data_IF_551359638566
#
_entry.id   IF_551359638566
#
_cell.length_a   1.000
_cell.length_b   1.000
_cell.length_c   1.000
_cell.angle_alpha   90.00
_cell.angle_beta   90.00
_cell.angle_gamma   90.00
#
_symmetry.space_group_name_H-M   'P 1'
#
loop_
_entity.id
_entity.type
_entity.pdbx_description
1 polymer ?
#
# COMPACT_ATOMS: atom_id res chain seq x y z
N UNK A 1 -51.26 36.97 37.80
CA UNK A 1 -51.91 35.82 37.79
C UNK A 1 -52.04 35.35 36.62
N UNK A 2 -52.13 34.20 37.03
CA UNK A 2 -52.51 33.16 35.10
C UNK A 2 -50.65 32.41 34.67
N UNK A 3 -50.29 31.68 35.81
CA UNK A 3 -49.25 30.89 35.43
C UNK A 3 -49.79 29.77 33.84
N UNK A 4 -49.14 29.65 32.74
CA UNK A 4 -48.82 28.78 31.87
C UNK A 4 -47.80 27.55 31.75
N UNK A 5 -48.73 26.22 32.15
CA UNK A 5 -47.53 25.11 32.61
C UNK A 5 -47.58 24.39 31.65
N UNK A 6 -46.20 24.76 31.10
CA UNK A 6 -45.66 24.06 29.70
C UNK A 6 -44.95 22.58 30.18
N UNK A 7 -45.58 21.34 29.66
CA UNK A 7 -45.25 20.08 29.97
C UNK A 7 -44.33 19.66 29.52
N UNK A 8 -42.93 19.38 30.03
CA UNK A 8 -42.05 18.56 29.73
C UNK A 8 -42.34 17.10 29.53
N UNK A 9 -42.00 17.26 28.39
CA UNK A 9 -41.82 15.65 27.57
C UNK A 9 -40.76 15.19 27.61
N UNK A 10 -40.26 14.38 28.58
CA UNK A 10 -39.18 13.36 29.10
C UNK A 10 -39.21 12.66 28.08
N UNK A 11 -38.05 12.99 26.86
CA UNK A 11 -37.45 11.70 25.82
C UNK A 11 -36.28 10.79 26.32
N UNK A 12 -36.60 9.71 26.34
CA UNK A 12 -35.65 8.62 27.26
C UNK A 12 -34.51 8.48 25.99
N UNK A 13 -33.23 8.96 26.85
CA UNK A 13 -32.01 8.39 26.17
C UNK A 13 -31.84 6.98 26.01
N UNK A 14 -32.03 6.41 24.30
CA UNK A 14 -30.99 5.58 24.68
C UNK A 14 -29.90 5.45 24.03
N UNK A 15 -29.09 4.86 25.23
CA UNK A 15 -27.59 4.75 24.81
C UNK A 15 -27.60 4.09 23.96
N UNK A 16 -27.15 4.57 22.74
CA UNK A 16 -26.51 3.44 22.01
C UNK A 16 -25.25 3.25 21.77
N UNK A 17 -24.77 2.10 21.92
CA UNK A 17 -23.61 1.36 22.06
C UNK A 17 -22.81 1.54 20.47
N UNK A 18 -22.03 1.81 20.39
CA UNK A 18 -20.83 1.61 19.39
C UNK A 18 -20.45 -0.09 18.95
N UNK A 19 -21.51 -0.31 17.61
CA UNK A 19 -21.40 -1.84 17.05
C UNK A 19 -21.83 -0.96 15.45
N UNK A 20 -20.65 -1.40 14.61
CA UNK A 20 -20.59 -1.41 13.25
C UNK A 20 -21.26 -2.26 12.90
N UNK A 21 -22.35 -2.96 12.29
CA UNK A 21 -22.43 -4.09 11.27
C UNK A 21 -22.28 -3.66 9.91
N UNK A 22 -21.66 -3.94 8.91
CA UNK A 22 -21.88 -4.04 7.67
C UNK A 22 -20.36 -5.48 7.00
N UNK A 23 -20.04 -5.82 7.97
CA UNK A 23 -19.02 -6.54 7.12
C UNK A 23 -19.32 -8.45 7.63
N UNK A 24 -20.00 -8.25 8.41
CA UNK A 24 -20.69 -9.54 8.43
C UNK A 24 -22.13 -10.12 7.78
N UNK A 25 -22.73 -9.28 6.89
CA UNK A 25 -23.55 -9.59 5.94
C UNK A 25 -22.93 -9.99 4.36
N UNK A 26 -22.59 -9.38 3.94
CA UNK A 26 -21.47 -9.69 2.76
C UNK A 26 -21.10 -11.01 2.60
N UNK A 27 -20.90 -11.61 3.93
CA UNK A 27 -19.96 -13.08 3.65
C UNK A 27 -21.06 -14.16 4.11
N UNK A 28 -22.29 -14.22 4.36
CA UNK A 28 -23.39 -14.64 5.07
C UNK A 28 -24.13 -16.07 3.64
N UNK A 29 -24.44 -15.01 2.99
CA UNK A 29 -25.23 -15.51 1.25
C UNK A 29 -24.17 -16.04 0.20
N UNK A 30 -23.15 -15.73 0.59
CA UNK A 30 -21.98 -16.49 -0.69
C UNK A 30 -21.71 -17.71 -0.59
N UNK A 31 -21.39 -17.41 0.61
CA UNK A 31 -20.22 -18.95 0.94
C UNK A 31 -21.26 -19.94 1.65
N UNK A 32 -22.64 -20.43 1.63
CA UNK A 32 -23.63 -21.34 1.48
C UNK A 32 -23.92 -21.86 0.02
N UNK A 33 -23.85 -20.91 -1.01
CA UNK A 33 -24.62 -20.61 -2.05
C UNK A 33 -23.18 -21.67 -3.09
N UNK A 34 -22.13 -20.92 -3.10
CA UNK A 34 -20.72 -22.07 -3.30
C UNK A 34 -20.21 -23.13 -2.96
N UNK A 35 -20.86 -23.21 -1.40
CA UNK A 35 -20.43 -24.02 -0.87
C UNK A 35 -21.61 -25.64 -1.15
N UNK A 36 -22.92 -25.22 -1.51
CA UNK A 36 -23.71 -25.91 -1.83
C UNK A 36 -23.84 -26.46 -3.51
N UNK A 37 -22.99 -25.80 -4.23
CA UNK A 37 -22.57 -25.94 -5.37
C UNK A 37 -21.79 -26.94 -5.94
N UNK A 38 -20.39 -26.43 -5.00
CA UNK A 38 -19.29 -27.54 -4.97
C UNK A 38 -20.08 -28.97 -4.59
N UNK A 39 -20.31 -28.79 -3.19
CA UNK A 39 -21.28 -30.45 -2.84
C UNK A 39 -21.91 -31.09 -3.76
N UNK A 40 -23.11 -30.17 -4.45
CA UNK A 40 -24.00 -30.75 -5.16
C UNK A 40 -22.93 -31.08 -6.39
N UNK A 41 -22.08 -30.40 -7.27
CA UNK A 41 -20.82 -31.47 -8.04
C UNK A 41 -20.14 -32.83 -7.92
N UNK A 42 -19.34 -32.60 -6.40
CA UNK A 42 -18.69 -33.80 -5.91
C UNK A 42 -19.74 -34.76 -5.90
N UNK A 43 -21.22 -34.90 -5.22
CA UNK A 43 -22.45 -35.61 -5.14
C UNK A 43 -22.89 -36.47 -6.70
N UNK A 44 -22.82 -35.46 -7.71
CA UNK A 44 -23.24 -35.38 -9.26
C UNK A 44 -21.78 -36.45 -9.65
N UNK A 45 -20.78 -36.36 -9.58
CA UNK A 45 -19.59 -36.98 -9.94
C UNK A 45 -19.31 -38.03 -9.29
N UNK A 46 -19.75 -38.28 -7.99
CA UNK A 46 -19.57 -39.85 -7.27
C UNK A 46 -20.56 -40.53 -7.99
N UNK A 47 -22.21 -40.18 -8.00
CA UNK A 47 -23.12 -40.75 -9.15
C UNK A 47 -22.87 -41.06 -9.69
N UNK A 48 -22.07 -40.62 -10.77
CA UNK A 48 -21.54 -40.95 -12.56
C UNK A 48 -20.57 -42.30 -11.93
N UNK A 49 -19.94 -41.69 -11.39
CA UNK A 49 -18.44 -42.85 -11.05
C UNK A 49 -19.66 -43.38 -10.52
N UNK A 50 -20.40 -44.13 -9.42
CA UNK A 50 -20.82 -45.24 -9.46
C UNK A 50 -22.04 -46.00 -10.66
N UNK A 51 -22.40 -45.30 -11.12
CA UNK A 51 -23.60 -45.96 -12.39
C UNK A 51 -21.98 -46.47 -13.48
N UNK A 52 -21.15 -45.68 -12.81
CA UNK A 52 -20.29 -46.19 -14.53
C UNK A 52 -19.36 -47.40 -13.90
N UNK A 53 -19.20 -47.76 -12.42
CA UNK A 53 -18.62 -48.97 -12.21
C UNK A 53 -19.98 -50.26 -11.73
N UNK A 54 -21.24 -49.59 -12.00
CA UNK A 54 -22.33 -50.49 -12.07
C UNK A 54 -22.41 -51.12 -13.20
N UNK A 55 -22.31 -50.42 -14.01
CA UNK A 55 -21.86 -50.85 -15.70
C UNK A 55 -21.05 -51.49 -16.17
N UNK A 56 -19.87 -51.34 -15.52
CA UNK A 56 -18.00 -52.35 -15.68
C UNK A 56 -18.59 -53.88 -14.91
N UNK A 57 -19.26 -53.28 -13.84
CA UNK A 57 -19.32 -54.61 -12.95
C UNK A 57 -20.71 -55.48 -13.32
N UNK A 58 -21.60 -55.23 -14.53
CA UNK A 58 -22.37 -55.86 -15.07
C UNK A 58 -21.91 -56.45 -16.52
N UNK A 59 -20.57 -56.11 -17.12
CA UNK A 59 -20.44 -56.90 -18.15
C UNK A 59 -19.08 -57.83 -18.12
N UNK A 60 -18.61 -57.96 -16.69
CA UNK A 60 -17.00 -58.88 -16.34
C UNK A 60 -17.72 -59.81 -16.02
N UNK A 61 -19.13 -60.55 -15.33
CA UNK A 61 -19.29 -61.99 -15.48
C UNK A 61 -19.16 -62.90 -16.67
N UNK A 62 -18.34 -62.83 -17.47
CA UNK A 62 -18.21 -63.97 -18.41
C UNK A 62 -16.48 -64.40 -18.72
N UNK A 63 -15.82 -64.29 -18.11
CA UNK A 63 -14.65 -65.38 -18.54
C UNK A 63 -13.78 -65.80 -16.98
N UNK A 64 -13.89 -67.22 -17.24
CA UNK A 64 -12.90 -67.83 -16.48
C UNK A 64 -11.59 -67.61 -16.86
N UNK A 65 -10.53 -68.76 -15.22
CA UNK A 65 -9.22 -69.11 -15.32
C UNK A 65 -7.90 -68.49 -15.40
N UNK A 66 -7.09 -68.31 -14.12
CA UNK A 66 -5.88 -69.51 -14.04
C UNK A 66 -4.79 -68.45 -13.42
N UNK A 67 -4.27 -69.26 -12.03
CA UNK A 67 -2.89 -69.45 -11.94
C UNK A 67 -2.12 -67.95 -11.42
N UNK A 68 -1.67 -68.52 -10.01
CA UNK A 68 -1.09 -68.90 -9.41
C UNK A 68 -0.18 -67.39 -8.95
N UNK A 69 0.42 -67.21 -7.01
CA UNK A 69 0.32 -68.15 -6.26
C UNK A 69 2.02 -67.16 -5.75
N UNK A 70 1.63 -67.38 -4.27
CA UNK A 70 3.36 -66.91 -3.28
C UNK A 70 3.86 -65.66 -3.65
N UNK A 71 3.89 -65.23 -1.97
CA UNK A 71 4.03 -65.98 -0.46
C UNK A 71 4.12 -64.60 0.34
N UNK A 72 3.43 -64.05 1.92
CA UNK A 72 4.12 -64.89 3.07
C UNK A 72 5.17 -63.63 3.72
N UNK A 73 5.12 -63.29 4.86
CA UNK A 73 6.47 -62.92 5.85
C UNK A 73 5.99 -61.66 5.80
N UNK A 74 5.16 -61.13 7.26
CA UNK A 74 5.49 -61.51 8.73
C UNK A 74 6.83 -61.16 9.28
N UNK A 75 7.78 -60.25 10.31
CA UNK A 75 6.81 -59.67 11.35
C UNK A 75 7.67 -58.79 12.41
N UNK A 76 7.39 -57.65 12.66
CA UNK A 76 7.88 -56.84 14.28
C UNK A 76 9.16 -56.75 14.30
N UNK A 77 9.94 -55.92 15.21
CA UNK A 77 10.56 -55.46 16.33
C UNK A 77 10.76 -54.41 16.77
N UNK A 78 10.26 -53.50 17.70
CA UNK A 78 10.76 -52.76 18.44
C UNK A 78 12.20 -52.98 19.20
N UNK A 79 12.72 -51.89 19.47
CA UNK A 79 13.66 -51.28 20.69
C UNK A 79 14.70 -50.20 20.68
N UNK A 80 14.14 -49.36 21.49
CA UNK A 80 14.47 -48.49 22.58
C UNK A 80 16.02 -47.67 22.40
N UNK A 81 15.82 -46.49 22.83
CA UNK A 81 16.14 -45.84 23.65
C UNK A 81 17.68 -45.43 24.08
N UNK A 82 18.35 -43.70 23.82
CA UNK A 82 19.20 -43.63 24.85
C UNK A 82 18.59 -41.86 24.71
N UNK A 83 18.47 -41.63 26.12
CA UNK A 83 18.69 -40.17 26.23
C UNK A 83 19.79 -39.72 26.68
N UNK A 84 20.60 -38.40 26.03
CA UNK A 84 21.44 -37.40 26.64
C UNK A 84 20.70 -36.57 27.66
N UNK A 85 21.14 -36.28 28.81
CA UNK A 85 20.70 -35.69 30.29
C UNK A 85 21.89 -34.69 29.61
N UNK A 86 20.99 -33.20 29.42
CA UNK A 86 21.82 -32.03 29.88
C UNK A 86 20.91 -31.36 30.25
N UNK A 87 22.09 -30.53 31.92
CA UNK A 87 20.90 -30.02 32.41
C UNK A 87 20.94 -28.13 32.01
N UNK A 88 19.93 -27.58 32.40
CA UNK A 88 20.36 -25.80 32.21
C UNK A 88 21.09 -25.39 33.01
N UNK A 89 21.38 -23.70 32.90
CA UNK A 89 22.24 -23.12 33.72
C UNK A 89 20.72 -21.91 33.92
N UNK A 90 20.58 -21.81 34.95
CA UNK A 90 19.39 -21.39 35.95
C UNK A 90 20.63 -19.13 35.67
N UNK A 91 19.60 -18.34 36.16
CA UNK A 91 19.39 -17.11 35.17
C UNK A 91 19.77 -16.05 36.19
N UNK A 92 20.56 -15.05 35.22
CA UNK A 92 21.03 -14.04 35.85
C UNK A 92 20.27 -12.73 36.12
N UNK A 93 19.92 -12.25 37.17
CA UNK A 93 19.54 -11.14 37.93
C UNK A 93 18.93 -9.92 37.16
N UNK A 94 17.68 -9.54 37.74
CA UNK A 94 17.05 -8.66 37.66
C UNK A 94 18.15 -7.45 38.36
N UNK A 95 18.49 -6.02 37.47
CA UNK A 95 18.51 -4.88 38.18
C UNK A 95 18.04 -3.91 37.11
N UNK A 96 17.16 -3.08 37.00
CA UNK A 96 16.68 -1.98 38.54
C UNK A 96 17.39 -0.83 38.04
N UNK A 97 16.91 -0.11 36.87
CA UNK A 97 17.25 1.70 36.42
C UNK A 97 15.75 2.32 35.84
N UNK A 98 15.29 2.46 36.65
CA UNK A 98 14.37 3.40 36.65
C UNK A 98 14.60 4.81 36.50
N UNK A 99 14.33 5.95 36.18
CA UNK A 99 14.41 7.21 35.59
C UNK A 99 15.31 7.28 34.85
N UNK A 100 15.11 7.80 33.69
CA UNK A 100 14.99 9.73 33.38
C UNK A 100 14.26 9.23 32.16
N UNK A 101 12.76 9.74 32.18
CA UNK A 101 12.13 10.31 31.03
C UNK A 101 11.81 12.28 31.82
N UNK A 102 12.30 12.94 30.84
CA UNK A 102 11.89 14.37 30.77
C UNK A 102 13.08 15.10 29.80
N UNK A 103 12.08 15.51 29.26
CA UNK A 103 12.36 16.85 28.42
C UNK A 103 13.36 16.32 27.05
N UNK A 104 13.25 16.32 26.11
CA UNK A 104 13.82 16.64 24.59
C UNK A 104 12.83 17.22 23.76
N UNK A 105 12.68 18.54 23.99
CA UNK A 105 12.03 19.47 23.39
C UNK A 105 13.58 20.22 22.63
N UNK A 106 13.50 19.45 20.94
CA UNK A 106 15.20 20.29 21.16
C UNK A 106 14.66 19.58 19.47
N UNK A 107 14.34 20.80 18.65
CA UNK A 107 14.56 20.97 17.13
C UNK A 107 16.00 20.66 16.67
N UNK A 108 16.33 19.83 15.96
CA UNK A 108 17.77 19.58 15.84
C UNK A 108 18.47 20.46 15.11
N UNK A 109 19.32 21.28 16.26
CA UNK A 109 20.44 22.51 16.36
C UNK A 109 21.11 22.01 14.67
N UNK A 110 20.73 22.44 13.88
CA UNK A 110 21.70 22.39 12.62
C UNK A 110 23.05 22.10 12.72
N UNK A 111 23.73 21.03 12.28
CA UNK A 111 25.04 20.53 11.76
C UNK A 111 25.29 21.33 10.63
N UNK A 112 26.25 22.08 10.31
CA UNK A 112 26.53 22.78 9.23
C UNK A 112 27.44 22.06 8.21
N UNK A 113 26.99 20.65 8.10
CA UNK A 113 28.24 19.67 7.12
C UNK A 113 27.00 19.18 6.64
N UNK A 114 25.88 18.89 6.02
CA UNK A 114 24.78 18.03 5.37
C UNK A 114 25.14 18.56 3.93
N UNK A 115 26.16 18.73 2.97
CA UNK A 115 26.03 19.19 1.44
C UNK A 115 24.96 18.53 0.94
N UNK A 116 23.79 19.07 0.50
CA UNK A 116 22.85 18.34 -0.31
C UNK A 116 21.50 19.57 -0.14
N UNK A 117 20.75 19.11 -1.47
CA UNK A 117 19.62 19.86 -1.41
C UNK A 117 18.26 19.64 -1.04
N UNK A 118 18.14 18.70 0.25
CA UNK A 118 17.32 17.96 0.79
C UNK A 118 17.07 19.22 1.60
N UNK A 119 17.29 20.23 2.62
CA UNK A 119 16.76 21.22 3.32
C UNK A 119 16.66 22.18 2.57
N UNK A 120 16.93 22.41 1.41
CA UNK A 120 16.28 23.30 0.54
C UNK A 120 14.98 23.22 -0.33
N UNK A 121 14.48 22.37 -0.61
CA UNK A 121 13.58 20.98 -0.82
C UNK A 121 12.52 20.76 0.25
N UNK A 122 12.90 20.72 1.35
CA UNK A 122 12.36 20.70 2.76
C UNK A 122 11.66 21.87 3.12
N UNK A 123 12.30 22.90 3.09
CA UNK A 123 11.94 24.46 3.29
C UNK A 123 10.91 24.59 2.21
N UNK A 124 11.11 24.50 1.01
CA UNK A 124 9.98 24.92 -0.10
C UNK A 124 8.58 23.68 0.16
N UNK A 125 8.88 22.88 0.68
CA UNK A 125 7.66 21.64 1.19
C UNK A 125 6.90 22.56 2.17
N UNK A 126 7.47 22.92 3.43
CA UNK A 126 6.82 23.58 4.26
C UNK A 126 6.22 25.13 4.15
N UNK A 127 7.16 25.56 3.12
CA UNK A 127 6.49 27.09 3.11
C UNK A 127 5.23 26.41 2.02
N UNK A 128 4.98 25.87 1.10
CA UNK A 128 3.70 25.43 0.14
C UNK A 128 2.88 24.48 1.24
N UNK A 129 3.29 23.97 2.22
CA UNK A 129 1.93 23.43 3.18
C UNK A 129 1.73 24.88 4.35
N UNK A 130 2.35 25.48 4.37
CA UNK A 130 1.63 27.08 5.47
C UNK A 130 0.89 27.83 4.25
N UNK A 131 0.63 27.87 2.98
CA UNK A 131 -0.12 28.58 2.64
C UNK A 131 -1.50 28.46 2.58
N UNK A 132 -2.75 28.61 2.10
CA UNK A 132 -4.04 28.11 2.34
C UNK A 132 -4.00 26.89 0.70
N UNK A 133 -4.99 26.13 1.05
CA UNK A 133 -5.01 25.07 -0.40
C UNK A 133 -4.91 25.48 -1.39
N UNK A 134 -5.97 26.43 -1.79
CA UNK A 134 -5.68 27.32 -2.84
C UNK A 134 -4.58 27.90 -3.73
N UNK A 135 -4.07 28.53 -2.78
CA UNK A 135 -2.60 28.86 -2.98
C UNK A 135 -1.29 28.14 -3.51
N UNK A 136 -2.08 27.02 -2.47
CA UNK A 136 -0.47 25.81 -2.16
C UNK A 136 -0.70 25.34 -3.91
N UNK A 137 -2.00 24.93 -4.38
CA UNK A 137 -2.33 24.42 -5.76
C UNK A 137 -1.77 24.80 -6.83
N UNK A 138 -2.10 26.33 -6.69
CA UNK A 138 -1.40 27.77 -7.67
C UNK A 138 -0.21 27.98 -8.27
N UNK A 139 0.69 27.74 -6.59
CA UNK A 139 2.02 27.50 -6.32
C UNK A 139 2.38 26.51 -7.23
N UNK A 140 2.22 25.40 -7.06
CA UNK A 140 2.44 24.19 -7.38
C UNK A 140 2.49 24.14 -8.92
N UNK A 141 2.02 24.68 -9.66
CA UNK A 141 1.31 24.32 -10.93
C UNK A 141 2.02 25.34 -11.60
N UNK A 142 2.41 26.57 -11.58
CA UNK A 142 2.78 27.68 -11.64
C UNK A 142 3.97 27.82 -12.01
N UNK A 143 5.08 27.37 -10.56
CA UNK A 143 6.32 27.38 -10.21
C UNK A 143 7.22 26.30 -10.49
N UNK A 144 6.45 25.08 -10.56
CA UNK A 144 7.03 23.77 -10.26
C UNK A 144 8.25 23.35 -9.62
N UNK A 145 7.89 23.24 -8.06
CA UNK A 145 9.03 23.60 -7.62
C UNK A 145 10.08 22.37 -7.19
N UNK A 146 9.86 21.09 -7.97
CA UNK A 146 10.13 19.94 -7.68
C UNK A 146 10.25 19.33 -9.10
N UNK A 147 10.18 20.54 -9.78
CA UNK A 147 10.20 19.86 -11.83
C UNK A 147 9.49 19.21 -12.32
N UNK A 148 8.52 18.65 -10.90
CA UNK A 148 7.97 17.27 -11.51
C UNK A 148 6.64 16.87 -12.72
N UNK A 149 6.01 18.25 -12.56
CA UNK A 149 4.91 18.66 -13.51
C UNK A 149 5.51 18.85 -15.08
N UNK A 150 6.31 18.99 -15.45
CA UNK A 150 7.00 19.63 -16.24
C UNK A 150 7.56 18.31 -16.84
N UNK A 151 8.01 17.90 -15.92
CA UNK A 151 8.66 16.61 -16.50
C UNK A 151 7.02 15.68 -17.01
N UNK A 152 6.11 15.13 -16.04
CA UNK A 152 5.25 14.83 -16.52
C UNK A 152 4.51 14.90 -17.77
N UNK A 153 4.48 16.47 -18.08
CA UNK A 153 3.95 16.93 -19.11
C UNK A 153 4.84 16.59 -20.85
N UNK A 154 6.01 16.56 -20.37
CA UNK A 154 7.09 16.68 -21.68
C UNK A 154 7.04 14.92 -21.47
N UNK A 155 6.95 13.99 -20.73
CA UNK A 155 6.99 12.20 -20.84
C UNK A 155 5.64 11.96 -22.23
N UNK A 156 4.67 12.50 -21.22
CA UNK A 156 3.09 12.34 -22.29
C UNK A 156 3.47 12.61 -23.31
N UNK A 157 3.85 13.78 -23.77
CA UNK A 157 3.65 13.93 -24.90
C UNK A 157 4.79 13.55 -25.72
N UNK A 158 6.31 13.50 -25.68
CA UNK A 158 6.70 12.35 -26.23
C UNK A 158 6.46 10.82 -26.26
N UNK A 159 5.95 9.90 -25.20
CA UNK A 159 5.49 8.63 -25.62
C UNK A 159 4.40 8.74 -26.33
N UNK A 160 3.72 9.91 -26.43
CA UNK A 160 2.45 10.12 -27.24
C UNK A 160 2.86 10.06 -28.93
N UNK A 161 3.90 10.88 -28.77
CA UNK A 161 4.61 11.37 -30.59
C UNK A 161 5.12 9.85 -30.85
N UNK A 162 5.60 8.92 -30.19
CA UNK A 162 6.54 7.61 -30.15
C UNK A 162 5.85 6.50 -30.18
N UNK A 163 4.57 6.66 -29.59
CA UNK A 163 3.68 5.51 -29.27
C UNK A 163 4.53 4.18 -28.76
N UNK A 164 5.38 4.94 -27.53
CA UNK A 164 6.19 4.03 -26.85
C UNK A 164 6.36 4.27 -25.83
N UNK A 165 6.54 3.59 -24.47
CA UNK A 165 7.25 4.19 -23.15
C UNK A 165 8.92 4.76 -23.85
N UNK A 166 9.42 5.38 -23.13
CA UNK A 166 11.11 6.14 -23.09
C UNK A 166 11.43 5.09 -22.48
N UNK A 167 13.43 4.91 -22.93
CA UNK A 167 14.24 4.65 -22.15
C UNK A 167 14.39 5.56 -21.17
N UNK A 168 15.56 4.58 -20.70
CA UNK A 168 16.42 5.87 -19.45
C UNK A 168 16.91 6.86 -20.17
N UNK A 169 17.70 6.42 -20.63
CA UNK A 169 18.60 7.60 -21.44
C UNK A 169 17.73 8.59 -22.47
N UNK A 170 16.64 8.56 -22.71
CA UNK A 170 15.51 9.36 -22.89
C UNK A 170 15.22 10.19 -22.01
N UNK A 171 14.80 9.30 -20.28
CA UNK A 171 14.60 10.14 -19.37
C UNK A 171 15.10 10.77 -19.17
N UNK A 172 16.71 10.79 -18.67
CA UNK A 172 17.81 11.39 -18.68
C UNK A 172 17.95 12.74 -19.63
N UNK A 173 17.47 12.83 -20.23
CA UNK A 173 17.05 13.89 -21.83
C UNK A 173 16.39 15.32 -20.80
N UNK A 174 14.72 13.89 -20.55
CA UNK A 174 14.04 15.08 -19.90
C UNK A 174 14.42 15.78 -18.65
N UNK A 175 15.03 14.50 -17.44
CA UNK A 175 15.07 15.00 -16.24
C UNK A 175 16.20 14.88 -15.76
N UNK A 176 17.50 15.43 -16.12
CA UNK A 176 19.34 15.64 -16.19
C UNK A 176 19.58 15.26 -14.53
N UNK A 177 20.40 14.30 -14.34
CA UNK A 177 20.99 14.42 -12.91
C UNK A 177 21.32 15.59 -12.60
N UNK A 178 20.81 16.41 -11.28
CA UNK A 178 21.04 17.75 -10.83
C UNK A 178 22.64 17.62 -10.68
N UNK A 179 23.84 18.28 -11.51
CA UNK A 179 24.55 18.51 -11.43
C UNK A 179 25.07 18.87 -9.70
N UNK A 180 24.65 20.01 -9.35
CA UNK A 180 25.13 20.25 -7.90
C UNK A 180 23.94 19.80 -6.97
N UNK A 181 24.72 19.29 -5.85
CA UNK A 181 24.19 18.36 -4.77
C UNK A 181 23.35 19.31 -4.33
N UNK A 182 23.21 20.30 -3.77
CA UNK A 182 21.98 21.41 -3.25
C UNK A 182 20.90 21.43 -4.24
N UNK A 183 20.78 20.89 -5.28
CA UNK A 183 19.85 20.64 -6.09
C UNK A 183 19.02 19.03 -5.99
N UNK A 184 19.71 18.06 -5.09
CA UNK A 184 19.01 16.82 -4.98
C UNK A 184 18.55 17.15 -3.66
N UNK A 185 17.51 16.48 -3.86
CA UNK A 185 16.12 16.22 -3.31
C UNK A 185 16.60 14.89 -1.69
N UNK A 186 17.70 14.14 -3.02
CA UNK A 186 17.72 13.15 -2.10
C UNK A 186 19.21 12.57 -1.43
N UNK A 187 19.65 14.10 -1.28
CA UNK A 187 21.03 14.31 -0.40
C UNK A 187 20.62 15.40 0.72
N UNK A 188 21.63 14.87 1.99
CA UNK A 188 22.06 13.47 1.98
C UNK A 188 21.10 12.28 2.12
N UNK A 189 21.74 11.40 1.58
CA UNK A 189 20.94 10.14 1.39
C UNK A 189 20.99 9.49 2.82
N UNK A 190 19.22 9.76 2.87
CA UNK A 190 18.84 9.21 4.49
C UNK A 190 18.59 7.70 4.79
N UNK A 191 18.88 6.50 3.58
CA UNK A 191 18.55 5.28 3.60
C UNK A 191 19.89 4.58 4.14
N UNK A 192 19.28 3.64 4.91
CA UNK A 192 19.99 2.62 5.45
C UNK A 192 20.59 1.54 4.28
N UNK A 193 21.14 1.56 3.68
CA UNK A 193 21.71 0.75 2.76
C UNK A 193 22.17 -1.16 2.99
N UNK A 194 22.63 -0.91 4.08
CA UNK A 194 22.78 -2.16 5.10
C UNK A 194 21.63 -2.84 4.69
N UNK A 195 20.27 -2.30 5.23
CA UNK A 195 19.16 -3.05 4.97
C UNK A 195 18.43 -3.73 3.68
N UNK A 196 19.31 -2.88 2.87
CA UNK A 196 18.57 -3.32 1.30
C UNK A 196 19.68 -5.20 0.81
N UNK A 197 20.80 -4.13 1.31
CA UNK A 197 21.79 -5.42 0.89
C UNK A 197 21.75 -6.34 1.84
N UNK A 198 21.16 -6.57 3.35
CA UNK A 198 20.80 -7.56 4.41
C UNK A 198 19.44 -8.46 3.21
N UNK A 199 18.75 -7.92 2.84
CA UNK A 199 17.81 -8.18 2.60
C UNK A 199 18.13 -9.20 1.32
N UNK A 200 18.60 -8.65 0.05
CA UNK A 200 19.23 -9.35 -0.95
C UNK A 200 19.65 -10.34 -0.81
N UNK A 201 20.83 -10.56 0.17
CA UNK A 201 21.85 -11.07 0.50
C UNK A 201 21.47 -12.96 1.14
N UNK A 202 19.39 -12.63 1.04
CA UNK A 202 18.52 -13.14 1.97
C UNK A 202 19.02 -13.54 3.76
N UNK A 203 19.61 -12.29 4.16
CA UNK A 203 20.10 -12.33 5.91
C UNK A 203 18.69 -13.11 6.58
N UNK A 204 18.78 -14.06 7.54
CA UNK A 204 17.40 -14.41 8.21
C UNK A 204 17.35 -13.57 8.55
N UNK A 205 15.82 -13.67 8.97
CA UNK A 205 15.04 -12.46 9.82
C UNK A 205 14.98 -10.90 9.42
N UNK A 206 15.64 -10.78 7.78
CA UNK A 206 15.16 -9.75 7.45
C UNK A 206 13.83 -9.78 6.36
N UNK A 207 13.32 -8.92 6.44
CA UNK A 207 12.01 -8.67 5.05
C UNK A 207 11.70 -7.09 4.71
N UNK A 208 10.98 -7.12 3.36
CA UNK A 208 10.31 -6.16 2.90
C UNK A 208 8.89 -5.53 3.82
N UNK A 209 9.12 -4.27 4.38
CA UNK A 209 8.14 -3.24 4.81
C UNK A 209 7.45 -2.44 3.74
N UNK A 210 6.43 -2.83 3.16
CA UNK A 210 5.50 -2.26 1.99
C UNK A 210 4.55 -1.49 3.04
N UNK A 211 4.82 -0.25 2.86
CA UNK A 211 3.63 1.28 3.15
C UNK A 211 2.63 1.16 1.81
N UNK A 212 1.87 0.47 1.81
CA UNK A 212 0.45 0.20 1.24
C UNK A 212 -0.27 1.43 1.40
N UNK A 213 -0.53 2.55 0.30
CA UNK A 213 -0.96 3.85 0.56
C UNK A 213 -2.19 3.03 -0.72
N UNK A 214 -3.34 3.24 0.03
CA UNK A 214 -5.09 2.78 -0.46
C UNK A 214 -4.89 3.04 -2.24
N UNK A 215 -5.08 2.48 -3.18
CA UNK A 215 -5.04 3.12 -4.57
C UNK A 215 -4.40 3.41 -4.91
N UNK A 216 -2.99 3.08 -4.52
CA UNK A 216 -1.85 3.57 -4.70
C UNK A 216 -0.63 2.52 -5.92
N UNK A 217 -1.39 1.00 -6.13
CA UNK A 217 -0.61 0.68 -6.43
C UNK A 217 -0.16 -0.92 -6.27
N UNK A 218 -0.93 -0.77 -4.89
CA UNK A 218 -0.05 -2.07 -3.95
C UNK A 218 -0.63 -3.61 -4.54
N UNK A 219 -1.77 -3.58 -5.24
CA UNK A 219 -2.12 -4.66 -6.35
C UNK A 219 -0.69 -5.33 -7.01
N UNK A 220 0.01 -4.40 -7.82
CA UNK A 220 1.13 -4.32 -9.04
C UNK A 220 1.72 -4.54 -7.94
N UNK A 221 2.44 -4.03 -7.08
CA UNK A 221 3.60 -4.23 -5.87
C UNK A 221 3.69 -5.97 -5.18
N UNK A 222 2.25 -6.12 -4.95
CA UNK A 222 1.85 -7.35 -4.52
C UNK A 222 2.77 -8.60 -5.20
N UNK A 223 2.01 -8.15 -6.46
CA UNK A 223 2.20 -9.50 -7.88
C UNK A 223 3.86 -9.16 -7.94
N UNK A 224 4.57 -7.92 -8.10
CA UNK A 224 6.16 -8.08 -8.10
C UNK A 224 6.65 -8.97 -6.68
N UNK A 225 6.38 -9.16 -5.97
CA UNK A 225 6.73 -9.59 -4.67
C UNK A 225 6.20 -11.20 -4.95
N UNK A 226 5.25 -11.37 -5.27
CA UNK A 226 5.08 -13.17 -6.06
C UNK A 226 5.45 -13.58 -6.69
N UNK A 227 6.56 -12.78 -7.98
CA UNK A 227 7.41 -12.82 -9.17
C UNK A 227 8.68 -13.35 -8.24
N UNK A 228 8.74 -12.79 -7.63
CA UNK A 228 10.48 -12.97 -6.67
C UNK A 228 10.74 -12.99 -5.71
N UNK A 229 9.68 -13.85 -4.92
CA UNK A 229 9.60 -14.59 -3.46
C UNK A 229 8.61 -15.92 -3.43
N UNK A 230 10.04 -16.92 -3.03
CA UNK A 230 8.64 -17.97 -2.63
C UNK A 230 7.29 -18.06 -2.47
N UNK A 231 6.73 -18.83 -2.62
CA UNK A 231 4.80 -18.74 -2.38
C UNK A 231 4.38 -18.67 -0.75
N UNK A 232 5.86 -19.75 -0.23
CA UNK A 232 5.48 -19.77 1.20
C UNK A 232 6.17 -18.80 2.29
N UNK A 233 7.17 -17.61 1.25
CA UNK A 233 7.68 -16.73 1.76
C UNK A 233 6.78 -14.90 2.09
N UNK A 234 5.76 -15.41 1.55
CA UNK A 234 4.58 -14.57 1.41
C UNK A 234 3.57 -14.67 2.30
N UNK A 235 2.69 -13.95 2.91
CA UNK A 235 1.46 -13.64 3.44
C UNK A 235 0.38 -13.68 2.02
N UNK A 236 -0.77 -14.70 2.48
CA UNK A 236 -1.98 -15.14 1.07
C UNK A 236 -2.45 -13.86 1.04
N UNK A 237 -2.80 -12.94 1.81
CA UNK A 237 -3.55 -11.63 1.52
C UNK A 237 -3.02 -10.63 1.02
N UNK A 238 -2.56 -10.07 -0.38
CA UNK A 238 -2.36 -9.34 -0.71
C UNK A 238 -0.93 -8.53 -0.35
N UNK A 239 0.01 -9.87 0.16
CA UNK A 239 1.52 -9.52 0.96
C UNK A 239 1.45 -8.99 2.24
N UNK A 240 -0.03 -8.31 2.72
CA UNK A 240 -0.29 -7.92 4.02
C UNK A 240 0.09 -9.54 5.17
N UNK A 241 0.17 -8.89 6.44
CA UNK A 241 -0.86 -9.99 7.65
C UNK A 241 -1.64 -10.28 7.40
N UNK A 242 -2.03 -11.66 7.29
CA UNK A 242 -3.20 -12.00 6.92
C UNK A 242 -4.48 -11.82 8.80
N UNK A 243 -5.90 -12.11 8.31
CA UNK A 243 -6.60 -12.15 9.46
C UNK A 243 -5.53 -13.43 10.61
N UNK A 244 -5.03 -13.82 10.65
CA UNK A 244 -4.16 -15.03 11.82
C UNK A 244 -3.31 -14.24 12.00
N UNK A 245 -2.52 -13.31 11.69
CA UNK A 245 -1.96 -12.40 12.99
C UNK A 245 -2.42 -11.69 13.69
N UNK A 246 -3.80 -11.11 13.96
CA UNK A 246 -4.70 -10.52 14.45
C UNK A 246 -5.81 -11.45 14.90
N UNK A 247 -5.57 -12.79 15.28
CA UNK A 247 -6.39 -13.81 16.20
C UNK A 247 -7.63 -13.45 15.75
N UNK A 248 -8.34 -13.42 14.42
CA UNK A 248 -9.24 -13.27 13.39
C UNK A 248 -9.50 -11.74 13.09
N UNK A 249 -8.97 -10.30 13.99
CA UNK A 249 -9.47 -9.74 14.29
C UNK A 249 -9.57 -8.39 13.07
N UNK A 250 -8.26 -8.21 11.97
CA UNK A 250 -8.11 -7.46 11.39
C UNK A 250 -6.82 -7.88 10.40
N UNK A 251 -6.84 -7.56 9.26
CA UNK A 251 -5.46 -8.06 8.23
C UNK A 251 -4.72 -6.75 8.22
N UNK A 252 -3.12 -6.72 7.61
CA UNK A 252 -2.78 -5.19 7.14
C UNK A 252 -2.62 -4.64 7.89
N UNK A 253 -2.52 -4.42 9.17
CA UNK A 253 -2.62 -3.48 10.01
C UNK A 253 -1.18 -3.72 10.89
N UNK A 254 0.14 -3.00 11.05
CA UNK A 254 1.30 -3.27 11.30
C UNK A 254 1.39 -2.13 12.27
N UNK A 255 0.84 -1.11 12.68
CA UNK A 255 1.03 0.03 13.71
C UNK A 255 0.40 -0.50 15.51
N UNK A 256 -0.40 -1.63 14.77
CA UNK A 256 -0.97 -1.80 16.02
C UNK A 256 -0.07 -3.03 17.05
N UNK A 257 1.13 -3.08 16.13
CA UNK A 257 2.12 -4.46 16.91
C UNK A 257 3.60 -3.45 17.09
N UNK A 258 4.20 -4.36 18.81
CA UNK A 258 5.49 -3.67 18.54
C UNK A 258 6.49 -4.50 17.71
N UNK A 259 7.48 -3.76 17.39
CA UNK A 259 8.56 -4.32 16.21
C UNK A 259 9.15 -5.34 16.93
N UNK A 260 9.00 -6.19 18.31
CA UNK A 260 9.66 -7.51 18.13
C UNK A 260 8.30 -8.45 18.18
N UNK A 261 6.90 -8.12 18.08
CA UNK A 261 6.23 -9.36 17.60
C UNK A 261 5.65 -8.86 16.27
N UNK A 262 6.39 -8.02 15.46
CA UNK A 262 6.42 -8.02 13.66
C UNK A 262 8.13 -8.81 13.65
N UNK A 263 9.03 -8.89 14.72
CA UNK A 263 9.98 -9.76 13.79
C UNK A 263 9.38 -11.54 14.39
N UNK A 264 9.16 -11.61 15.77
CA UNK A 264 8.72 -13.28 15.87
C UNK A 264 7.79 -13.72 14.95
N UNK A 265 6.91 -12.93 14.59
CA UNK A 265 6.00 -12.92 14.33
C UNK A 265 6.15 -13.66 12.10
N UNK A 266 7.12 -12.59 11.69
CA UNK A 266 7.65 -12.75 10.53
C UNK A 266 8.89 -13.98 10.50
N UNK A 267 9.79 -14.11 11.71
CA UNK A 267 10.08 -15.24 11.82
C UNK A 267 9.71 -16.59 12.13
N UNK A 268 8.33 -16.42 12.60
CA UNK A 268 7.79 -17.97 13.00
C UNK A 268 6.95 -18.18 11.38
N UNK A 269 6.71 -17.48 11.00
CA UNK A 269 5.92 -17.48 9.12
C UNK A 269 6.59 -17.99 8.31
N UNK A 270 8.18 -17.64 8.40
CA UNK A 270 9.08 -17.73 7.44
C UNK A 270 8.88 -16.51 6.45
N UNK A 271 8.02 -15.50 6.67
CA UNK A 271 7.77 -14.15 5.78
C UNK A 271 8.99 -13.90 5.28
N UNK A 272 9.26 -12.92 4.23
CA UNK A 272 10.30 -11.55 3.89
C UNK A 272 9.62 -10.64 3.14
N UNK A 273 7.57 -10.56 3.30
CA UNK A 273 7.03 -9.29 3.17
C UNK A 273 6.21 -9.05 3.80
N UNK A 274 5.89 -7.76 4.34
CA UNK A 274 5.12 -7.24 5.45
C UNK A 274 4.08 -5.65 5.11
N UNK A 275 2.86 -6.08 4.50
CA UNK A 275 2.12 -4.87 4.11
C UNK A 275 1.60 -4.09 5.28
N UNK A 276 1.52 -3.29 5.48
CA UNK A 276 0.80 -2.02 6.37
C UNK A 276 -0.09 -1.31 5.22
N UNK A 277 -1.27 -1.31 5.56
CA UNK A 277 -2.48 -0.91 4.78
C UNK A 277 -3.28 0.43 5.13
N UNK A 278 -3.52 -0.11 6.84
CA UNK A 278 -4.88 0.25 7.18
C UNK A 278 -4.40 1.37 8.15
N UNK A 279 -2.84 1.77 8.59
CA UNK A 279 -2.23 2.16 9.47
C UNK A 279 -1.41 3.30 8.99
N UNK A 280 -1.07 4.81 9.99
CA UNK A 280 0.04 5.33 9.78
C UNK A 280 1.31 4.51 9.76
N UNK A 281 2.35 5.01 9.38
CA UNK A 281 3.75 4.73 9.61
C UNK A 281 4.20 5.03 11.04
N UNK A 282 4.58 4.25 11.61
CA UNK A 282 5.13 4.46 13.18
C UNK A 282 6.61 5.13 13.26
N UNK A 283 6.67 6.79 12.70
CA UNK A 283 8.26 7.05 12.87
C UNK A 283 9.80 6.56 13.66
N UNK A 284 9.04 6.60 14.98
CA UNK A 284 9.55 6.30 16.16
C UNK A 284 9.99 5.11 16.33
N UNK A 285 9.42 3.83 15.59
CA UNK A 285 10.22 2.82 15.89
C UNK A 285 10.02 1.76 14.73
N UNK A 286 9.38 2.04 13.72
CA UNK A 286 9.55 1.25 12.33
C UNK A 286 10.34 0.98 12.40
N UNK A 287 11.69 2.30 11.91
CA UNK A 287 12.75 2.32 10.75
C UNK A 287 13.59 1.63 11.96
N UNK A 288 13.64 0.70 13.16
CA UNK A 288 14.43 -0.04 13.53
C UNK A 288 14.21 -1.70 13.49
N UNK A 289 13.03 -1.93 12.75
CA UNK A 289 12.94 -3.11 11.85
C UNK A 289 13.87 -3.09 11.01
N UNK A 290 14.56 -4.93 10.90
CA UNK A 290 15.69 -5.41 10.02
C UNK A 290 14.67 -5.60 8.85
N UNK A 291 14.40 -4.21 8.08
CA UNK A 291 13.45 -3.93 6.86
C UNK A 291 13.90 -3.33 6.17
N UNK A 292 13.72 -3.73 4.71
CA UNK A 292 13.92 -2.67 3.56
C UNK A 292 12.05 -1.33 3.43
N UNK A 293 12.41 -0.48 3.44
CA UNK A 293 11.13 0.14 3.69
C UNK A 293 10.89 0.81 2.03
N UNK A 294 9.96 -0.22 1.70
CA UNK A 294 8.97 0.06 0.41
C UNK A 294 7.47 0.95 0.19
N UNK A 295 7.57 1.88 -0.46
CA UNK A 295 6.23 2.74 -0.49
C UNK A 295 5.85 3.25 -2.13
N UNK A 296 5.10 3.39 -2.41
CA UNK A 296 4.17 4.14 -3.74
C UNK A 296 3.17 4.95 -3.73
N UNK A 297 3.18 6.08 -4.59
CA UNK A 297 2.53 7.03 -4.85
C UNK A 297 1.68 7.03 -6.27
N UNK A 298 0.56 7.80 -5.98
CA UNK A 298 -0.26 8.48 -6.67
C UNK A 298 -0.86 9.37 -7.25
N UNK A 299 -1.02 10.31 -7.89
CA UNK A 299 -1.92 11.82 -8.37
C UNK A 299 -3.01 11.41 -7.04
N UNK A 300 -3.07 12.24 -6.52
CA UNK A 300 -3.84 12.05 -5.02
C UNK A 300 -5.46 12.04 -5.92
N UNK A 301 -6.09 13.32 -6.49
CA UNK A 301 -7.18 12.59 -7.23
C UNK A 301 -7.99 11.72 -7.84
N UNK A 302 -5.98 11.49 -8.78
CA UNK A 302 -6.35 10.09 -9.47
C UNK A 302 -6.79 8.42 -8.06
N UNK A 303 -5.86 8.88 -6.94
CA UNK A 303 -6.28 7.66 -5.92
C UNK A 303 -7.31 8.20 -5.30
N UNK A 304 -7.84 9.33 -5.57
CA UNK A 304 -9.66 9.28 -5.12
C UNK A 304 -10.75 8.61 -5.72
N UNK A 305 -10.70 9.27 -6.87
CA UNK A 305 -11.86 8.83 -7.72
C UNK A 305 -10.99 7.02 -8.01
N UNK A 306 -9.85 6.49 -7.82
CA UNK A 306 -10.04 4.69 -7.92
C UNK A 306 -10.39 4.58 -6.54
N UNK A 307 -10.64 5.26 -5.26
CA UNK A 307 -11.19 4.36 -4.12
C UNK A 307 -12.77 5.27 -4.71
N UNK A 308 -13.22 5.67 -4.87
CA UNK A 308 -14.69 6.06 -5.34
C UNK A 308 -15.49 4.97 -6.25
N UNK A 309 -14.66 4.36 -7.07
CA UNK A 309 -14.78 3.28 -8.43
C UNK A 309 -15.03 2.28 -7.56
N UNK A 310 -13.58 1.86 -6.89
CA UNK A 310 -14.14 0.73 -6.40
C UNK A 310 -14.56 0.53 -5.29
N UNK A 311 -15.11 1.47 -4.06
CA UNK A 311 -16.24 1.16 -3.44
C UNK A 311 -17.84 1.23 -3.87
N UNK A 312 -17.93 2.19 -5.05
CA UNK A 312 -19.75 2.88 -5.58
C UNK A 312 -19.29 2.06 -6.66
N UNK A 313 -18.45 2.14 -7.54
CA UNK A 313 -18.82 1.94 -8.91
C UNK A 313 -19.24 0.00 -9.00
N UNK A 314 -18.10 -0.08 -8.78
CA UNK A 314 -17.62 -1.91 -8.39
C UNK A 314 -18.55 -2.60 -7.84
N UNK A 315 -20.09 -2.11 -6.95
CA UNK A 315 -20.56 -2.75 -6.49
C UNK A 315 -20.36 -2.98 -5.10
N UNK A 316 -18.91 -3.07 -4.67
CA UNK A 316 -18.40 -3.07 -3.64
C UNK A 316 -19.11 -2.45 -2.00
N UNK A 317 -20.80 -2.73 -2.54
CA UNK A 317 -21.45 -2.27 -0.87
C UNK A 317 -21.97 -0.61 -0.58
N UNK A 318 -21.01 0.12 -1.62
CA UNK A 318 -21.51 1.53 -1.29
C UNK A 318 -22.73 1.73 -2.43
N UNK A 319 -23.59 2.17 -1.93
CA UNK A 319 -25.16 2.83 -2.16
C UNK A 319 -24.67 4.47 -2.87
N UNK A 320 -23.61 5.06 -3.05
CA UNK A 320 -23.72 6.10 -2.85
C UNK A 320 -22.81 6.24 -4.18
N UNK A 321 -23.66 6.62 -5.65
CA UNK A 321 -23.24 6.82 -6.82
C UNK A 321 -22.57 7.87 -6.98
N UNK A 322 -23.14 8.80 -6.18
CA UNK A 322 -22.78 10.79 -6.39
C UNK A 322 -21.26 11.04 -6.06
N UNK A 323 -20.58 11.13 -6.43
CA UNK A 323 -19.23 11.13 -6.57
C UNK A 323 -18.69 12.79 -5.21
N UNK A 324 -20.01 13.44 -5.56
CA UNK A 324 -19.86 15.20 -4.61
C UNK A 324 -20.59 14.54 -3.25
N UNK A 325 -21.48 14.11 -2.89
CA UNK A 325 -22.07 12.96 -1.89
C UNK A 325 -21.31 12.23 -1.35
N UNK A 326 -20.69 11.66 -2.12
CA UNK A 326 -19.15 10.53 -1.19
C UNK A 326 -18.14 11.11 -0.88
N UNK A 327 -17.84 12.27 -1.75
CA UNK A 327 -16.35 12.96 -1.35
C UNK A 327 -17.07 13.52 0.40
N UNK A 328 -17.99 14.50 0.03
CA UNK A 328 -18.35 15.01 1.66
C UNK A 328 -18.33 14.00 2.82
N UNK A 329 -18.66 13.11 2.90
CA UNK A 329 -18.13 11.91 3.53
C UNK A 329 -17.27 11.51 3.92
N UNK A 330 -16.29 11.91 2.99
CA UNK A 330 -14.86 10.61 3.14
C UNK A 330 -13.73 11.77 3.77
N UNK A 331 -13.60 12.38 4.86
CA UNK A 331 -12.95 12.81 5.30
C UNK A 331 -11.61 12.49 5.61
N UNK A 332 -11.88 10.96 5.93
CA UNK A 332 -10.67 10.14 5.95
C UNK A 332 -10.03 9.98 5.17
N UNK A 333 -10.18 10.00 3.28
CA UNK A 333 -9.29 10.09 2.32
C UNK A 333 -8.68 11.51 1.95
N UNK A 334 -8.73 12.86 3.03
CA UNK A 334 -8.15 13.81 2.65
C UNK A 334 -6.95 13.90 3.57
N UNK A 335 -6.09 14.15 1.96
CA UNK A 335 -4.43 14.15 2.86
C UNK A 335 -3.94 13.08 3.18
N UNK A 336 -4.17 11.92 2.96
CA UNK A 336 -4.17 10.40 3.61
C UNK A 336 -2.61 10.12 3.93
N UNK A 337 -1.56 10.70 2.22
CA UNK A 337 0.03 10.45 2.43
C UNK A 337 0.80 11.14 2.96
N UNK A 338 -0.18 12.51 3.47
CA UNK A 338 0.58 13.32 4.85
C UNK A 338 0.77 12.88 5.58
N UNK A 339 -0.76 12.10 6.10
CA UNK A 339 -1.36 11.58 7.78
C UNK A 339 -0.32 10.16 7.76
N UNK A 340 -0.47 9.42 7.03
CA UNK A 340 0.05 8.08 7.14
C UNK A 340 1.75 8.64 7.51
N UNK A 341 2.63 9.16 6.73
CA UNK A 341 4.10 9.23 6.93
C UNK A 341 4.21 10.28 8.34
N UNK A 342 3.40 11.45 8.72
CA UNK A 342 3.30 12.16 9.75
C UNK A 342 3.20 11.53 10.95
N UNK A 343 2.56 10.40 11.26
CA UNK A 343 1.37 10.16 11.77
C UNK A 343 0.89 10.92 13.26
N UNK A 344 0.14 11.62 13.35
CA UNK A 344 -0.40 13.15 13.65
C UNK A 344 -1.19 12.13 14.73
N UNK A 345 -0.99 11.96 16.90
CA UNK A 345 -1.94 11.68 17.01
C UNK A 345 -3.46 12.03 17.23
N UNK A 346 -4.23 13.18 17.02
CA UNK A 346 -5.51 13.63 17.11
C UNK A 346 -5.65 13.30 15.79
N UNK A 347 -4.96 12.63 14.67
CA UNK A 347 -5.71 12.96 12.83
C UNK A 347 -5.65 13.77 12.58
N UNK A 348 -5.83 14.15 11.54
CA UNK A 348 -5.53 15.45 10.68
C UNK A 348 -6.47 16.29 10.24
N UNK A 349 -7.64 15.83 10.12
CA UNK A 349 -8.72 16.63 9.84
C UNK A 349 -9.11 18.26 10.86
N UNK A 350 -8.55 18.50 11.08
CA UNK A 350 -8.81 19.85 11.72
C UNK A 350 -7.75 21.01 11.52
N UNK A 351 -6.38 20.28 11.16
CA UNK A 351 -5.39 21.39 10.64
C UNK A 351 -5.39 21.57 9.00
N UNK A 352 -6.05 21.21 8.55
CA UNK A 352 -6.03 21.54 7.14
C UNK A 352 -6.63 22.53 6.62
N UNK A 353 -7.56 23.31 7.19
CA UNK A 353 -7.82 24.78 6.38
C UNK A 353 -8.22 26.02 7.67
N UNK A 354 -8.19 27.20 7.33
CA UNK A 354 -7.95 28.33 8.28
C UNK A 354 -6.42 28.07 9.13
N UNK A 355 -6.14 28.87 10.50
CA UNK A 355 -5.06 29.27 10.68
C UNK A 355 -4.46 28.06 11.76
N UNK A 356 -4.07 26.82 10.65
CA UNK A 356 -3.40 26.16 11.12
C UNK A 356 -1.99 25.97 10.37
N UNK A 357 -1.67 26.60 9.77
CA UNK A 357 -0.18 27.01 8.76
C UNK A 357 0.85 25.94 9.73
N UNK A 358 1.06 26.41 10.98
CA UNK A 358 2.68 26.08 11.46
C UNK A 358 1.80 24.37 11.62
N UNK A 359 1.16 23.75 12.25
CA UNK A 359 0.51 22.42 11.96
C UNK A 359 0.88 22.25 10.66
N UNK A 360 0.09 22.49 9.83
CA UNK A 360 0.21 21.51 8.44
C UNK A 360 2.11 21.97 8.37
N UNK A 361 3.03 22.89 8.44
CA UNK A 361 3.92 22.67 8.08
C UNK A 361 4.81 21.67 9.24
N UNK A 362 4.71 21.55 10.21
CA UNK A 362 5.09 20.30 10.61
C UNK A 362 5.05 18.53 10.25
N UNK A 363 3.24 18.73 9.71
CA UNK A 363 3.19 17.53 9.58
C UNK A 363 3.92 17.02 7.64
N UNK A 364 3.86 18.45 7.42
CA UNK A 364 4.95 18.42 5.96
C UNK A 364 6.32 18.07 6.26
N UNK A 365 6.60 18.18 7.51
CA UNK A 365 8.42 18.47 7.64
C UNK A 365 8.66 16.91 8.17
N UNK A 366 7.85 16.19 9.03
CA UNK A 366 7.24 14.81 9.63
C UNK A 366 7.67 14.01 8.30
N UNK A 367 6.45 14.19 7.01
CA UNK A 367 6.08 13.22 6.53
C UNK A 367 7.26 13.38 5.05
N UNK A 368 8.29 14.15 5.13
CA UNK A 368 8.98 14.14 4.24
C UNK A 368 10.49 13.82 4.90
N UNK A 369 10.96 13.73 6.24
CA UNK A 369 11.87 13.24 6.91
C UNK A 369 11.43 11.60 6.56
N UNK A 370 10.44 11.28 7.47
CA UNK A 370 9.99 9.78 7.28
C UNK A 370 9.83 8.94 5.31
N UNK A 371 9.43 10.11 4.76
CA UNK A 371 10.18 9.10 3.29
C UNK A 371 11.01 9.42 2.89
N UNK A 372 12.33 10.35 3.09
CA UNK A 372 13.12 10.35 2.51
C UNK A 372 14.31 8.74 3.15
N UNK A 373 13.48 8.48 4.07
CA UNK A 373 14.25 7.63 4.58
C UNK A 373 14.21 6.06 4.17
N UNK A 374 13.13 6.29 3.03
CA UNK A 374 12.11 4.91 2.58
C UNK A 374 13.45 4.88 1.24
N UNK A 375 13.91 3.04 1.25
CA UNK A 375 14.44 2.82 0.36
C UNK A 375 13.89 2.87 -1.23
N UNK A 376 12.72 2.12 -1.18
CA UNK A 376 11.96 2.58 -2.28
C UNK A 376 10.68 3.64 -2.03
N UNK A 377 10.56 4.68 -3.20
CA UNK A 377 9.46 5.33 -3.83
C UNK A 377 9.18 4.82 -4.79
N UNK A 378 8.02 4.29 -5.61
CA UNK A 378 7.77 4.29 -6.54
C UNK A 378 6.63 5.80 -7.20
N UNK A 379 6.55 5.89 -8.11
CA UNK A 379 5.84 7.09 -8.57
C UNK A 379 4.61 6.12 -9.95
N UNK A 380 3.28 5.87 -9.57
CA UNK A 380 2.48 4.83 -10.22
C UNK A 380 2.18 5.23 -11.99
N UNK A 381 2.32 6.51 -11.91
CA UNK A 381 2.57 7.13 -13.31
C UNK A 381 3.34 6.78 -14.22
N UNK A 382 4.43 6.39 -13.48
CA UNK A 382 6.36 6.66 -14.13
C UNK A 382 6.06 4.92 -13.62
N UNK A 383 5.49 3.68 -13.55
CA UNK A 383 5.95 2.74 -12.65
C UNK A 383 6.86 1.71 -13.42
N UNK A 384 6.80 2.07 -14.87
CA UNK A 384 7.38 1.24 -16.10
C UNK A 384 8.69 1.63 -15.84
N UNK A 385 9.29 2.52 -15.18
CA UNK A 385 10.73 2.98 -15.44
C UNK A 385 11.00 2.75 -13.75
N UNK A 386 10.58 2.22 -12.97
CA UNK A 386 11.20 1.80 -11.06
C UNK A 386 11.79 0.34 -11.73
N UNK A 387 11.97 -0.55 -12.43
CA UNK A 387 12.87 -1.94 -12.55
C UNK A 387 14.41 -1.59 -12.26
N UNK A 388 15.47 -0.44 -12.73
CA UNK A 388 16.61 -0.28 -12.11
C UNK A 388 16.42 -0.43 -10.87
N UNK A 389 15.36 0.33 -9.86
CA UNK A 389 15.62 0.87 -8.71
C UNK A 389 14.93 -0.77 -7.44
N UNK A 390 14.29 -1.29 -8.29
CA UNK A 390 13.68 -2.64 -7.68
C UNK A 390 14.70 -3.59 -8.02
N UNK A 391 15.68 -3.96 -8.85
CA UNK A 391 16.45 -4.45 -8.91
C UNK A 391 17.40 -4.64 -8.39
N UNK A 392 18.56 -3.20 -7.88
CA UNK A 392 19.30 -2.68 -6.99
C UNK A 392 18.88 -2.97 -5.80
N UNK A 393 18.02 -2.70 -5.27
CA UNK A 393 17.65 -1.91 -3.95
C UNK A 393 16.93 -3.60 -3.60
N UNK A 394 16.20 -4.65 -3.99
CA UNK A 394 15.82 -5.69 -3.56
C UNK A 394 16.17 -7.21 -4.15
N UNK A 395 16.87 -7.01 -5.07
CA UNK A 395 17.77 -8.32 -6.10
C UNK A 395 16.20 -8.55 -6.68
N UNK A 396 15.11 -8.17 -7.39
CA UNK A 396 14.12 -8.38 -7.94
C UNK A 396 14.39 -8.69 -9.08
N UNK A 397 14.46 -10.12 -9.58
CA UNK A 397 14.97 -10.10 -11.61
C UNK A 397 13.77 -10.36 -12.23
N UNK A 398 12.48 -10.01 -12.19
CA UNK A 398 11.13 -10.42 -12.51
C UNK A 398 10.50 -9.60 -12.01
N UNK A 399 10.58 -8.01 -13.17
CA UNK A 399 9.60 -7.00 -13.24
C UNK A 399 8.84 -6.23 -13.69
N UNK A 400 8.05 -7.87 -14.98
CA UNK A 400 7.34 -7.70 -15.60
C UNK A 400 6.01 -7.07 -15.18
N UNK A 401 5.38 -7.15 -13.90
CA UNK A 401 4.39 -6.42 -13.32
C UNK A 401 4.78 -4.89 -13.12
N UNK A 402 5.86 -3.99 -13.01
CA UNK A 402 6.00 -2.39 -13.83
C UNK A 402 5.85 -1.93 -14.90
N UNK A 403 5.98 -3.18 -15.70
CA UNK A 403 5.72 -2.48 -16.93
C UNK A 403 4.24 -3.04 -17.38
N UNK A 404 3.34 -3.96 -16.80
CA UNK A 404 1.98 -3.83 -17.27
C UNK A 404 1.08 -2.35 -17.08
N UNK A 405 1.36 -1.37 -17.23
CA UNK A 405 0.81 0.07 -17.65
C UNK A 405 -0.47 0.05 -16.94
N UNK A 406 -0.02 0.31 -15.50
CA UNK A 406 -1.63 0.90 -15.14
C UNK A 406 -1.62 2.55 -14.81
N UNK A 407 -1.75 2.76 -16.48
CA UNK A 407 -1.71 4.28 -16.38
C UNK A 407 -3.59 4.46 -16.06
N UNK A 408 -4.13 4.95 -15.38
CA UNK A 408 -5.51 5.55 -15.79
C UNK A 408 -6.15 6.00 -17.07
N UNK A 409 -5.00 6.29 -18.38
CA UNK A 409 -5.45 6.76 -19.51
C UNK A 409 -5.27 5.82 -20.68
N UNK A 410 -4.15 4.76 -20.40
CA UNK A 410 -3.69 4.11 -21.73
C UNK A 410 -3.94 3.29 -22.12
N UNK A 411 -4.35 2.19 -21.15
CA UNK A 411 -4.79 0.52 -21.60
C UNK A 411 -4.91 -0.17 -20.74
N UNK A 412 -5.69 0.39 -19.96
CA UNK A 412 -6.99 -0.68 -19.32
C UNK A 412 -7.96 -0.60 -20.21
N UNK A 413 -8.26 -1.42 -21.04
CA UNK A 413 -9.53 -1.31 -22.42
C UNK A 413 -10.43 -1.01 -21.83
N UNK A 414 -10.60 -0.02 -23.09
CA UNK A 414 -11.96 -0.18 -23.36
C UNK A 414 -12.82 -0.90 -23.11
N UNK A 415 -13.51 -0.59 -21.95
CA UNK A 415 -14.91 -1.90 -21.68
C UNK A 415 -15.95 -0.97 -22.43
N UNK A 416 -16.22 -1.38 -23.78
CA UNK A 416 -17.57 -1.24 -24.41
C UNK A 416 -18.45 -1.05 -22.85
N UNK A 417 -19.31 -0.42 -22.43
CA UNK A 417 -20.78 -0.79 -21.46
C UNK A 417 -22.01 -0.39 -22.22
N UNK A 418 -21.76 0.13 -23.44
CA UNK A 418 -22.68 0.26 -24.41
C UNK A 418 -23.85 1.73 -24.60
N UNK A 419 -23.30 3.23 -23.35
CA UNK A 419 -23.13 4.24 -23.60
C UNK A 419 -22.51 5.53 -23.57
N UNK A 420 -23.14 6.02 -24.16
CA UNK A 420 -21.88 7.52 -24.67
C UNK A 420 -22.29 8.68 -24.06
N UNK A 421 -23.03 9.43 -23.33
CA UNK A 421 -23.21 10.58 -22.74
C UNK A 421 -24.20 10.16 -21.21
N UNK A 422 -23.60 11.08 -20.36
CA UNK A 422 -24.37 10.83 -18.98
C UNK A 422 -24.41 12.44 -19.04
N UNK A 423 -25.98 12.81 -18.48
CA UNK A 423 -26.38 13.94 -17.63
C UNK A 423 -26.71 13.94 -16.56
N UNK A 424 -26.29 12.44 -16.00
CA UNK A 424 -27.07 12.64 -14.47
C UNK A 424 -26.25 11.45 -13.86
N UNK A 425 -24.68 11.78 -13.56
CA UNK A 425 -24.09 11.66 -13.00
C UNK A 425 -23.15 10.30 -12.19
N UNK A 426 -24.34 9.19 -12.33
CA UNK A 426 -23.41 8.22 -12.26
C UNK A 426 -24.22 6.92 -12.97
N UNK A 427 -25.22 6.89 -13.47
CA UNK A 427 -25.79 5.50 -14.25
C UNK A 427 -25.09 5.48 -15.59
N UNK A 428 -24.49 4.35 -16.12
CA UNK A 428 -23.64 3.97 -17.35
C UNK A 428 -22.75 4.83 -17.54
N UNK A 429 -21.85 4.30 -17.89
CA UNK A 429 -20.15 5.01 -18.58
C UNK A 429 -19.42 4.16 -18.95
N UNK A 430 -19.03 4.41 -20.37
CA UNK A 430 -18.54 3.99 -21.40
C UNK A 430 -17.12 3.77 -21.65
N UNK A 431 -16.54 4.14 -20.27
CA UNK A 431 -15.05 4.58 -20.45
C UNK A 431 -14.34 4.16 -18.97
N UNK A 432 -13.49 3.02 -18.94
CA UNK A 432 -13.23 2.04 -17.58
C UNK A 432 -11.84 2.93 -16.90
N UNK A 433 -12.04 4.33 -17.19
CA UNK A 433 -10.46 5.46 -17.52
C UNK A 433 -11.20 6.79 -17.86
N UNK A 434 -11.23 7.58 -16.64
CA UNK A 434 -11.43 8.94 -16.55
C UNK A 434 -9.96 9.89 -15.86
N UNK A 435 -9.79 10.97 -16.67
CA UNK A 435 -8.82 11.81 -16.32
C UNK A 435 -9.88 12.92 -15.22
N UNK A 436 -9.21 12.96 -14.19
CA UNK A 436 -10.13 13.79 -12.83
C UNK A 436 -10.99 15.12 -13.42
N UNK A 437 -10.38 15.58 -14.34
CA UNK A 437 -10.55 16.80 -15.18
C UNK A 437 -12.10 16.65 -16.09
N UNK A 438 -12.19 15.74 -16.97
CA UNK A 438 -12.95 14.99 -17.48
C UNK A 438 -14.13 14.28 -16.95
N UNK A 439 -13.76 13.85 -15.58
CA UNK A 439 -15.17 13.05 -14.58
C UNK A 439 -15.51 13.79 -13.34
N UNK A 440 -14.73 15.01 -13.23
CA UNK A 440 -15.28 15.82 -12.45
C UNK A 440 -15.79 17.43 -12.77
N UNK A 441 -16.47 18.12 -12.40
CA UNK A 441 -17.18 19.46 -12.96
C UNK A 441 -16.37 20.31 -11.78
N UNK A 442 -15.77 21.43 -12.66
CA UNK A 442 -15.27 22.14 -11.88
C UNK A 442 -15.12 22.79 -10.51
N UNK A 443 -16.05 23.10 -9.97
CA UNK A 443 -16.43 23.23 -8.47
C UNK A 443 -15.96 21.82 -7.78
N UNK A 444 -16.25 20.68 -8.00
CA UNK A 444 -15.60 19.43 -7.10
C UNK A 444 -14.82 19.04 -7.40
N UNK A 445 -13.58 19.63 -8.75
CA UNK A 445 -12.36 19.10 -8.99
C UNK A 445 -11.85 20.03 -8.25
N UNK A 446 -11.66 21.35 -7.85
CA UNK A 446 -11.57 22.61 -7.23
C UNK A 446 -11.71 22.13 -5.08
N UNK A 447 -12.75 21.37 -4.86
CA UNK A 447 -12.42 21.14 -4.06
C UNK A 447 -12.30 19.74 -3.42
N UNK A 448 -11.69 18.90 -3.96
CA UNK A 448 -11.75 17.50 -4.08
C UNK A 448 -9.75 18.19 -4.31
N UNK A 449 -9.14 19.03 -4.66
CA UNK A 449 -7.70 19.22 -4.67
C UNK A 449 -7.75 19.80 -3.81
N UNK A 450 -8.23 21.02 -3.49
CA UNK A 450 -8.01 21.43 -2.07
C UNK A 450 -7.98 20.48 -0.80
N UNK A 451 -8.79 19.77 -1.06
CA UNK A 451 -8.86 18.68 0.48
C UNK A 451 -7.89 17.97 0.23
N UNK A 452 -7.05 17.66 -0.89
CA UNK A 452 -5.72 17.13 -1.04
C UNK A 452 -4.34 17.68 -1.22
N UNK A 453 -4.69 19.23 -0.90
CA UNK A 453 -3.58 20.23 -1.28
C UNK A 453 -2.13 19.38 -0.52
N UNK A 454 -1.85 18.85 0.46
CA UNK A 454 -0.69 18.59 1.19
C UNK A 454 -0.56 17.39 0.10
N UNK A 455 -1.18 16.53 0.19
CA UNK A 455 -0.80 15.10 -0.70
C UNK A 455 -0.11 15.55 -1.66
N UNK A 456 -0.72 16.89 -2.33
CA UNK A 456 -0.01 16.97 -3.54
C UNK A 456 1.35 17.52 -3.97
N UNK A 457 1.64 18.42 -2.65
CA UNK A 457 3.27 18.62 -1.92
C UNK A 457 3.80 17.07 -1.88
N UNK A 458 3.40 16.36 -1.05
CA UNK A 458 4.51 15.02 -0.51
C UNK A 458 4.83 14.44 -2.11
N UNK A 459 3.09 14.23 -3.53
CA UNK A 459 3.65 13.42 -4.06
C UNK A 459 4.67 14.24 -5.14
N UNK A 460 4.61 15.65 -5.16
CA UNK A 460 5.73 16.11 -5.89
C UNK A 460 7.32 15.45 -4.92
N UNK A 461 7.64 15.67 -4.33
CA UNK A 461 8.30 15.57 -3.51
C UNK A 461 8.59 13.76 -3.61
N UNK A 462 7.50 13.01 -3.61
CA UNK A 462 8.03 11.68 -3.58
C UNK A 462 8.49 11.13 -4.96
N UNK A 463 7.75 12.19 -6.32
CA UNK A 463 8.55 11.78 -7.69
C UNK A 463 9.54 12.35 -8.18
N UNK A 464 10.88 13.94 -7.38
CA UNK A 464 11.06 13.82 -7.28
C UNK A 464 12.27 13.03 -6.54
N UNK A 465 12.30 12.74 -5.64
CA UNK A 465 12.80 11.67 -4.87
C UNK A 465 13.15 10.34 -6.07
N UNK A 466 11.86 9.71 -6.67
CA UNK A 466 11.88 8.91 -7.43
C UNK A 466 12.75 9.02 -8.40
N UNK A 467 12.82 10.50 -9.59
CA UNK A 467 13.25 10.67 -10.59
C UNK A 467 14.85 10.76 -10.01
N UNK A 468 15.30 11.61 -9.46
CA UNK A 468 16.75 11.73 -8.50
C UNK A 468 17.69 10.07 -8.86
N UNK A 469 16.49 9.35 -7.82
CA UNK A 469 16.96 8.35 -7.56
C UNK A 469 17.33 7.21 -9.27
N UNK A 470 16.57 7.25 -10.21
CA UNK A 470 16.03 7.30 -11.63
C UNK A 470 17.56 7.49 -12.12
N UNK A 471 18.17 8.39 -12.34
CA UNK A 471 18.53 9.42 -13.36
C UNK A 471 20.09 9.81 -12.88
N UNK A 472 20.66 9.10 -11.45
CA UNK A 472 21.56 9.77 -10.79
C UNK A 472 22.34 8.05 -9.74
N UNK A 473 23.55 7.99 -10.99
CA UNK A 473 24.28 6.71 -10.55
C UNK A 473 24.70 6.46 -9.29
N UNK A 474 25.10 7.41 -8.60
CA UNK A 474 25.57 7.78 -6.98
C UNK A 474 24.19 6.57 -6.08
N UNK A 475 23.31 7.05 -7.13
CA UNK A 475 21.74 6.64 -6.03
C UNK A 475 21.42 5.14 -6.11
N UNK A 476 21.99 4.17 -7.50
CA UNK A 476 22.02 2.70 -7.78
C UNK A 476 20.38 3.52 -9.24
N UNK A 477 20.53 4.33 -9.13
CA UNK A 477 19.68 4.72 -10.48
C UNK A 477 19.98 4.79 -11.66
N UNK A 478 20.95 5.50 -11.95
CA UNK A 478 21.95 5.50 -13.95
C UNK A 478 22.86 4.14 -13.61
N UNK A 479 22.14 3.69 -15.06
CA UNK A 479 22.84 2.46 -15.62
C UNK A 479 24.01 2.38 -16.09
N UNK A 480 24.94 1.82 -15.43
CA UNK A 480 25.95 0.95 -15.83
C UNK A 480 25.85 -0.34 -14.88
N UNK A 481 25.40 -1.60 -15.30
CA UNK A 481 26.15 -2.60 -14.91
C UNK A 481 26.79 -3.42 -15.43
#
# INVERSE_FOLDING_TARGET
>A
MQTARRRRTRIKQSNSSSRRPALSAAFRDSTVIETAFLVGIVVIVAVILWIYQSFISSFDSSSDQRRGGIGAGDRLSEKSLDQVIVEPPQPAQKTGLLRNLANNNNLPQTSTTAAGGYKRFFNIAQELAALEPTDTLDRLEREDPFGTRQFDQQLLQQETELGRVLTIQEIQQLFPCPIKNEERITLPDARVEQKARDFRDGKKGTFLFFQHLRKAGGTDFCSLAEENLPKSAQPRYYCMPDMGWSGNKNAGYLHSWSNQEIITRMEASGYRIAGNEWENFDVSRHFDLPAVFATSFRKPLDRALSQFRFECIEDRGCHQKDVHKWWDKRKDLWNIYTTTFADPQDGVGQYFKGDHSKERQKLMATAIDTLSKFNIVLAMEWLAYGAPQVRSILGFAKVTSLTTRVRPHISQAKRDDGQEKNNLGSASIAKASWTPKEYLDAEQFKKMSEDLALDEILTDVARRMFLERLVCEDLGGGVAI
#
